data_IF_856495158207
#
_entry.id   IF_856495158207
#
_cell.length_a   1.000
_cell.length_b   1.000
_cell.length_c   1.000
_cell.angle_alpha   90.00
_cell.angle_beta   90.00
_cell.angle_gamma   90.00
#
_symmetry.space_group_name_H-M   'P 1'
#
loop_
_entity.id
_entity.type
_entity.pdbx_description
1 polymer ?
#
# COMPACT_ATOMS: atom_id res chain seq x y z
N UNK A 1 -6.82 -20.42 3.28
CA UNK A 1 -8.55 -20.33 2.62
C UNK A 1 -9.54 -19.92 3.43
N UNK A 2 -9.57 -21.04 4.25
CA UNK A 2 -10.39 -20.84 5.65
C UNK A 2 -10.40 -19.98 6.36
N UNK A 3 -9.20 -19.44 6.35
CA UNK A 3 -8.87 -17.83 7.37
C UNK A 3 -9.35 -17.09 6.81
N UNK A 4 -9.15 -16.96 5.29
CA UNK A 4 -9.90 -15.69 4.39
C UNK A 4 -11.43 -15.69 4.70
N UNK A 5 -12.49 -16.65 4.81
CA UNK A 5 -13.24 -16.70 5.03
C UNK A 5 -14.27 -16.23 6.01
N UNK A 6 -12.78 -16.47 7.54
CA UNK A 6 -13.03 -15.77 8.78
C UNK A 6 -12.79 -14.48 8.86
N UNK A 7 -12.26 -13.68 8.12
CA UNK A 7 -11.93 -12.51 8.42
C UNK A 7 -12.91 -11.27 8.66
N UNK A 8 -12.03 -10.59 10.13
CA UNK A 8 -12.91 -9.82 10.61
C UNK A 8 -12.04 -8.50 10.62
N UNK A 9 -13.46 -7.24 10.07
CA UNK A 9 -12.38 -6.19 9.92
C UNK A 9 -11.98 -5.30 11.26
N UNK A 10 -12.88 -5.91 12.50
CA UNK A 10 -12.55 -5.58 13.96
C UNK A 10 -11.52 -6.16 14.83
N UNK A 11 -10.89 -7.22 13.89
CA UNK A 11 -9.53 -7.93 14.32
C UNK A 11 -8.02 -7.41 13.46
N UNK A 12 -8.32 -6.75 13.04
CA UNK A 12 -7.29 -6.29 11.88
C UNK A 12 -6.18 -5.55 12.51
N UNK A 13 -6.60 -4.83 13.70
CA UNK A 13 -5.65 -4.08 14.63
C UNK A 13 -4.88 -4.80 15.67
N UNK A 14 -4.50 -6.08 15.11
CA UNK A 14 -4.04 -6.42 16.43
C UNK A 14 -2.40 -6.29 16.60
N UNK A 15 -1.91 -5.74 17.90
CA UNK A 15 -0.67 -5.65 18.11
C UNK A 15 0.38 -6.46 17.83
N UNK A 16 1.50 -6.15 16.84
CA UNK A 16 2.18 -6.83 16.14
C UNK A 16 1.88 -7.17 14.58
N UNK A 17 1.00 -6.70 13.89
CA UNK A 17 1.10 -7.28 12.76
C UNK A 17 1.75 -6.08 12.01
N UNK A 18 2.10 -4.78 12.48
CA UNK A 18 3.30 -3.99 11.92
C UNK A 18 4.83 -4.27 11.80
N UNK A 19 5.25 -5.43 11.77
CA UNK A 19 6.30 -6.29 12.20
C UNK A 19 7.00 -6.34 10.94
N UNK A 20 8.27 -6.46 11.02
CA UNK A 20 9.20 -6.54 9.19
C UNK A 20 8.68 -8.01 9.03
N UNK A 21 8.98 -9.03 9.86
CA UNK A 21 8.39 -10.63 10.17
C UNK A 21 7.01 -10.99 9.12
N UNK A 22 6.35 -10.24 9.45
CA UNK A 22 4.29 -9.86 8.98
C UNK A 22 4.34 -9.37 7.79
N UNK A 23 5.20 -8.15 7.71
CA UNK A 23 5.27 -7.29 6.23
C UNK A 23 6.12 -8.66 5.31
N UNK A 24 7.43 -9.51 5.36
CA UNK A 24 8.10 -10.08 4.59
C UNK A 24 6.97 -11.39 4.05
N UNK A 25 6.45 -12.01 5.28
CA UNK A 25 5.43 -13.22 4.95
C UNK A 25 4.44 -13.03 4.41
N UNK A 26 3.47 -11.55 4.51
CA UNK A 26 2.48 -10.77 3.69
C UNK A 26 2.58 -10.90 2.36
N UNK A 27 4.09 -10.16 2.06
CA UNK A 27 4.74 -10.24 0.53
C UNK A 27 4.70 -11.68 0.06
N UNK A 28 5.11 -12.85 0.51
CA UNK A 28 5.31 -14.23 -0.09
C UNK A 28 4.30 -14.73 -0.10
N UNK A 29 3.18 -14.92 1.02
CA UNK A 29 1.57 -14.94 0.76
C UNK A 29 1.36 -14.67 -0.21
N UNK A 30 0.82 -13.11 -0.59
CA UNK A 30 0.68 -12.29 -1.44
C UNK A 30 0.79 -12.83 -2.89
N UNK A 31 2.26 -13.18 -3.16
CA UNK A 31 2.43 -13.93 -4.61
C UNK A 31 1.91 -15.23 -4.38
N UNK A 32 0.98 -16.16 -3.55
CA UNK A 32 0.25 -17.39 -4.27
C UNK A 32 -1.10 -16.68 -4.90
N UNK A 33 -1.62 -17.57 -6.28
CA UNK A 33 -2.52 -17.00 -6.47
C UNK A 33 -3.80 -17.57 -5.79
N UNK A 34 -3.98 -18.44 -5.14
CA UNK A 34 -5.11 -19.54 -4.89
C UNK A 34 -5.53 -18.11 -3.78
N UNK A 35 -4.78 -17.99 -2.40
CA UNK A 35 -4.61 -17.02 -1.88
C UNK A 35 -4.77 -15.53 -2.33
N UNK A 36 -4.32 -15.26 -3.20
CA UNK A 36 -4.54 -14.02 -4.02
C UNK A 36 -6.26 -13.58 -4.80
N UNK A 37 -7.11 -14.65 -5.03
CA UNK A 37 -8.17 -14.55 -5.88
C UNK A 37 -9.23 -14.62 -4.49
N UNK A 38 -8.93 -15.96 -3.79
CA UNK A 38 -9.50 -15.37 -2.58
C UNK A 38 -9.49 -14.11 -1.66
N UNK A 39 -8.83 -13.03 -1.90
CA UNK A 39 -8.64 -11.36 -1.07
C UNK A 39 -9.27 -10.98 -2.13
N UNK A 40 -9.02 -11.37 -3.54
CA UNK A 40 -10.18 -10.16 -4.10
C UNK A 40 -11.09 -9.97 -4.20
N UNK A 41 -11.87 -10.65 -4.31
CA UNK A 41 -13.23 -10.53 -3.69
C UNK A 41 -13.41 -9.99 -2.12
N UNK A 42 -12.74 -10.45 -1.35
CA UNK A 42 -13.21 -9.66 -0.17
C UNK A 42 -12.72 -8.34 -0.14
N UNK A 43 -11.56 -8.24 -1.06
CA UNK A 43 -11.42 -6.23 -1.30
C UNK A 43 -12.27 -6.03 -1.92
N UNK A 44 -12.65 -6.66 -2.82
CA UNK A 44 -13.88 -5.55 -3.84
C UNK A 44 -14.78 -5.60 -2.98
N UNK A 45 -15.63 -6.28 -2.22
CA UNK A 45 -16.57 -6.27 -1.23
C UNK A 45 -16.83 -5.05 -0.47
N UNK A 46 -15.12 -4.82 -0.08
CA UNK A 46 -14.71 -3.79 1.29
C UNK A 46 -14.74 -2.48 0.37
N UNK A 47 -14.37 -2.62 -1.00
CA UNK A 47 -14.35 -1.43 -1.68
C UNK A 47 -16.03 -0.53 -1.86
N UNK A 48 -16.52 -1.31 -2.08
CA UNK A 48 -18.58 -1.47 -2.33
C UNK A 48 -19.25 -0.62 -1.26
N UNK A 49 -18.85 -0.87 -0.07
CA UNK A 49 -19.28 -0.57 1.05
C UNK A 49 -19.82 0.47 0.76
N UNK A 50 -21.46 0.98 1.69
CA UNK A 50 -21.62 2.34 2.13
C UNK A 50 -21.07 3.20 2.50
N UNK A 51 -20.72 4.19 2.25
CA UNK A 51 -19.91 5.25 2.74
C UNK A 51 -18.61 5.64 1.90
N UNK A 52 -18.39 4.59 1.20
CA UNK A 52 -16.99 4.50 0.40
C UNK A 52 -15.63 3.91 1.33
N UNK A 53 -14.77 3.67 0.39
CA UNK A 53 -13.55 3.09 0.99
C UNK A 53 -12.23 3.92 0.78
N UNK A 54 -11.39 3.49 1.29
CA UNK A 54 -10.00 3.64 1.15
C UNK A 54 -8.99 2.80 1.28
N UNK A 55 -8.01 2.53 0.00
CA UNK A 55 -7.26 0.95 -0.36
C UNK A 55 -6.20 0.93 -0.08
N UNK A 56 -4.93 0.57 0.59
CA UNK A 56 -3.77 0.99 0.02
C UNK A 56 -3.25 -0.54 -0.45
N UNK A 57 -2.18 -0.53 -1.11
CA UNK A 57 -1.43 -1.83 -1.70
C UNK A 57 -1.02 -1.27 -2.85
N UNK A 58 -0.06 -2.29 -4.05
CA UNK A 58 0.51 -2.39 -5.01
C UNK A 58 -0.78 -2.54 -6.04
N UNK A 59 -1.37 -3.18 -6.29
CA UNK A 59 -2.08 -3.68 -7.23
C UNK A 59 -3.62 -2.55 -7.55
N UNK A 60 -3.89 -2.11 -6.68
CA UNK A 60 -5.41 -1.65 -6.24
C UNK A 60 -5.89 -1.10 -7.36
N UNK A 61 -5.11 -0.22 -7.72
CA UNK A 61 -5.95 0.74 -9.08
C UNK A 61 -5.62 0.47 -10.32
N UNK A 62 -4.87 -1.17 -10.39
CA UNK A 62 -4.89 -1.48 -11.37
C UNK A 62 -5.75 -3.19 -11.63
N UNK A 63 -5.79 -3.64 -10.66
CA UNK A 63 -6.06 -5.42 -10.37
C UNK A 63 -7.89 -5.21 -9.87
N UNK A 64 -7.64 -4.60 -8.17
CA UNK A 64 -8.79 -4.96 -7.18
C UNK A 64 -9.93 -3.55 -7.73
N UNK A 65 -9.19 -2.49 -7.60
CA UNK A 65 -10.37 -1.20 -7.98
C UNK A 65 -9.87 -0.74 -9.11
N UNK A 66 -10.54 -1.13 -10.82
CA UNK A 66 -9.52 -0.25 -11.54
C UNK A 66 -10.68 0.36 -12.24
N UNK A 67 -12.19 0.80 -11.42
CA UNK A 67 -12.92 1.58 -12.14
C UNK A 67 -13.40 3.06 -10.90
N UNK A 68 -12.28 2.36 -9.80
CA UNK A 68 -12.01 3.76 -8.35
C UNK A 68 -12.03 4.87 -8.74
N UNK A 69 -12.95 6.09 -8.60
CA UNK A 69 -13.17 7.56 -8.66
C UNK A 69 -12.28 7.79 -8.85
N UNK A 70 -11.26 8.07 -7.92
CA UNK A 70 -9.76 8.25 -7.77
C UNK A 70 -8.33 7.55 -7.59
N UNK A 71 -7.50 7.62 -8.49
CA UNK A 71 -6.29 6.50 -8.04
C UNK A 71 -5.14 7.85 -7.81
N UNK A 72 -4.51 7.48 -6.58
CA UNK A 72 -3.02 8.12 -5.95
C UNK A 72 -1.86 7.08 -5.99
N UNK A 73 -0.91 7.45 -7.21
CA UNK A 73 0.72 6.72 -6.88
C UNK A 73 1.33 6.95 -6.43
N UNK A 74 1.82 7.05 -4.88
CA UNK A 74 2.33 7.54 -4.25
C UNK A 74 3.78 7.17 -4.49
N UNK A 75 4.71 7.64 -4.57
CA UNK A 75 6.06 7.61 -4.44
C UNK A 75 6.88 8.45 -3.43
N UNK A 76 8.12 8.10 -3.17
CA UNK A 76 9.07 9.18 -2.89
C UNK A 76 10.88 8.69 -3.43
N UNK A 77 12.03 9.43 -2.89
CA UNK A 77 13.01 8.89 -3.41
C UNK A 77 13.41 7.50 -2.07
N UNK A 78 14.25 6.31 -2.98
CA UNK A 78 14.55 5.43 -1.45
C UNK A 78 15.39 5.76 -0.51
N UNK A 79 16.38 7.07 -0.79
CA UNK A 79 16.86 7.56 0.72
C UNK A 79 15.81 8.20 1.84
N UNK A 80 14.91 8.77 1.04
CA UNK A 80 13.59 9.51 1.67
C UNK A 80 12.84 8.57 2.74
N UNK A 81 12.09 7.52 1.84
CA UNK A 81 11.40 6.49 2.10
C UNK A 81 12.53 5.49 3.75
N UNK A 82 13.82 5.34 3.11
CA UNK A 82 14.46 4.80 4.35
C UNK A 82 15.05 5.25 5.38
N UNK A 83 14.88 6.73 5.43
CA UNK A 83 15.23 7.58 6.89
C UNK A 83 13.86 7.39 7.32
N UNK A 84 12.44 7.71 6.88
CA UNK A 84 11.24 8.11 7.23
C UNK A 84 11.09 6.26 8.20
N UNK A 85 11.09 5.18 7.43
CA UNK A 85 11.56 3.53 8.07
C UNK A 85 12.52 3.75 9.59
N UNK A 86 13.67 4.48 9.09
CA UNK A 86 14.82 4.11 10.24
C UNK A 86 13.54 5.40 11.28
N UNK A 87 13.57 6.46 11.35
CA UNK A 87 12.47 7.03 12.33
C UNK A 87 11.43 6.13 13.01
N UNK A 88 10.92 5.59 12.37
CA UNK A 88 9.87 4.47 12.73
C UNK A 88 10.41 3.10 13.72
N UNK A 89 11.28 2.96 12.89
CA UNK A 89 12.14 1.81 14.20
C UNK A 89 13.01 1.75 14.61
N UNK A 90 14.08 2.69 14.94
CA UNK A 90 15.37 3.06 15.19
C UNK A 90 14.93 2.75 16.98
N UNK A 91 13.89 3.01 17.56
CA UNK A 91 13.97 2.61 19.35
C UNK A 91 13.67 1.22 19.53
N UNK A 92 13.07 0.58 18.39
CA UNK A 92 13.17 -1.28 18.36
C UNK A 92 13.92 -2.03 18.11
N UNK A 93 14.66 -1.94 16.89
CA UNK A 93 15.64 -2.25 16.66
C UNK A 93 17.20 -1.27 16.73
N UNK A 94 18.22 -1.42 17.62
CA UNK A 94 19.23 -0.88 17.57
C UNK A 94 20.50 -1.04 16.42
N UNK A 95 20.44 -2.24 15.83
CA UNK A 95 21.22 -2.95 14.53
C UNK A 95 20.62 -2.22 13.32
N UNK A 96 19.37 -1.39 13.62
CA UNK A 96 19.38 -0.90 11.70
C UNK A 96 19.84 -0.01 11.72
N UNK A 97 20.16 0.03 10.44
CA UNK A 97 20.96 1.13 9.87
C UNK A 97 20.35 1.52 8.24
N UNK A 98 20.51 2.91 7.98
CA UNK A 98 19.87 3.39 6.92
C UNK A 98 19.89 2.85 5.44
N UNK A 99 21.12 2.21 5.71
CA UNK A 99 22.21 1.42 4.09
C UNK A 99 21.34 0.28 4.29
N UNK A 100 21.01 -0.51 5.37
CA UNK A 100 20.28 -1.84 5.52
C UNK A 100 18.91 -1.67 4.84
N UNK A 101 18.21 -1.02 5.41
CA UNK A 101 16.97 0.10 4.78
C UNK A 101 16.87 -0.30 3.19
N UNK A 102 17.61 0.96 2.77
CA UNK A 102 17.79 0.71 1.42
C UNK A 102 18.53 -0.61 0.59
N UNK A 103 18.92 -1.23 1.01
CA UNK A 103 19.35 -2.57 0.47
C UNK A 103 18.05 -3.22 0.07
N UNK A 104 17.16 -3.17 1.18
CA UNK A 104 15.89 -3.86 1.68
C UNK A 104 14.62 -3.36 0.94
N UNK A 105 14.60 -1.94 0.90
CA UNK A 105 13.59 -1.16 0.06
C UNK A 105 13.24 -1.59 -1.33
N UNK A 106 14.72 -1.61 -2.05
CA UNK A 106 15.27 -1.77 -3.21
C UNK A 106 14.54 -3.53 -3.74
N UNK A 107 14.77 -3.99 -2.90
CA UNK A 107 14.97 -5.81 -3.20
C UNK A 107 13.52 -6.00 -2.69
N UNK A 108 12.61 -5.40 -2.45
CA UNK A 108 11.33 -4.83 -2.53
C UNK A 108 10.73 -4.47 -3.65
N UNK A 109 11.04 -3.47 -3.79
CA UNK A 109 10.44 -2.22 -4.90
C UNK A 109 10.34 -3.26 -5.92
N UNK A 110 11.65 -4.28 -6.30
CA UNK A 110 12.15 -4.92 -7.48
C UNK A 110 11.00 -6.14 -7.44
N UNK A 111 11.19 -7.07 -6.24
CA UNK A 111 10.10 -7.94 -6.27
C UNK A 111 8.94 -7.57 -6.69
N UNK A 112 8.12 -6.53 -6.31
CA UNK A 112 6.84 -5.99 -6.39
C UNK A 112 6.38 -5.80 -7.84
N UNK A 113 7.57 -5.18 -8.57
CA UNK A 113 7.39 -4.55 -10.23
C UNK A 113 7.64 -5.67 -10.76
N UNK A 114 8.33 -6.94 -10.45
CA UNK A 114 8.67 -7.81 -11.22
C UNK A 114 7.89 -9.48 -11.24
N UNK A 115 6.89 -9.37 -9.83
CA UNK A 115 6.44 -10.58 -10.06
C UNK A 115 5.30 -10.67 -11.10
N UNK A 116 5.00 -12.00 -11.09
CA UNK A 116 4.44 -12.22 -12.73
C UNK A 116 3.05 -11.96 -12.45
N UNK A 117 2.02 -11.98 -10.83
CA UNK A 117 0.59 -11.40 -10.77
C UNK A 117 0.50 -10.58 -10.82
N UNK A 118 -0.33 -8.84 -10.90
CA UNK A 118 -0.47 -8.38 -10.44
C UNK A 118 0.49 -7.26 -9.64
N UNK A 119 1.62 -7.04 -10.85
CA UNK A 119 3.10 -5.85 -10.37
C UNK A 119 2.68 -4.92 -10.32
N UNK A 120 3.20 -4.48 -8.97
CA UNK A 120 3.07 -2.63 -8.94
C UNK A 120 3.36 -1.94 -10.10
N UNK A 121 2.14 -1.23 -10.96
CA UNK A 121 2.56 -0.43 -11.40
C UNK A 121 1.46 0.58 -11.22
N UNK A 122 1.73 1.80 -12.09
CA UNK A 122 1.02 2.82 -11.85
C UNK A 122 -0.30 2.80 -12.81
N UNK A 123 -1.22 3.43 -12.57
CA UNK A 123 -2.94 3.08 -13.29
C UNK A 123 -2.45 4.05 -14.47
N UNK A 124 -2.85 3.90 -16.05
CA UNK A 124 -3.11 5.23 -16.35
C UNK A 124 -3.50 6.59 -15.77
N UNK A 125 -4.87 6.45 -15.49
CA UNK A 125 -5.03 7.50 -14.92
C UNK A 125 -5.21 8.01 -13.25
N UNK A 126 -4.08 7.24 -13.05
CA UNK A 126 -3.31 7.55 -11.24
C UNK A 126 -2.75 9.01 -11.72
N UNK A 127 -3.40 9.75 -10.13
CA UNK A 127 -2.56 11.25 -9.95
C UNK A 127 -1.10 10.16 -9.46
N UNK A 128 -0.04 10.80 -9.77
CA UNK A 128 1.29 10.53 -9.52
C UNK A 128 1.72 12.21 -8.59
N UNK A 129 1.56 11.50 -7.16
CA UNK A 129 2.15 11.99 -5.79
C UNK A 129 3.51 12.07 -5.40
N UNK A 130 4.68 12.74 -5.69
CA UNK A 130 6.02 12.42 -5.30
C UNK A 130 6.05 13.07 -3.76
N UNK A 131 6.22 12.58 -3.05
CA UNK A 131 6.04 12.88 -1.83
C UNK A 131 7.57 12.82 -1.53
N UNK A 132 8.66 13.20 -2.45
CA UNK A 132 10.37 13.16 -2.11
C UNK A 132 10.38 14.36 -0.77
N UNK A 133 9.88 15.26 -1.59
CA UNK A 133 10.41 16.79 -0.48
C UNK A 133 9.51 17.24 0.02
N UNK A 134 7.97 16.56 0.54
CA UNK A 134 7.45 16.87 0.73
C UNK A 134 7.24 16.58 2.76
N UNK A 135 6.81 17.57 3.52
CA UNK A 135 6.47 17.04 4.93
C UNK A 135 4.97 16.22 4.82
N UNK A 136 4.43 15.40 6.09
CA UNK A 136 3.11 14.67 6.02
C UNK A 136 2.37 15.15 5.82
N UNK A 137 1.89 16.78 6.42
CA UNK A 137 1.27 17.45 6.00
C UNK A 137 0.91 17.93 5.21
N UNK A 138 1.81 18.55 3.98
CA UNK A 138 1.95 18.20 2.72
C UNK A 138 1.35 17.58 1.69
N UNK A 139 2.14 16.68 2.24
CA UNK A 139 1.76 15.18 1.16
C UNK A 139 -0.09 14.84 1.58
N UNK A 140 -0.77 15.12 2.83
CA UNK A 140 -2.17 14.55 2.82
C UNK A 140 -2.81 16.11 2.01
N UNK A 141 -2.17 16.54 2.20
CA UNK A 141 -3.16 18.50 1.64
C UNK A 141 -3.04 18.06 -0.27
N UNK A 142 -2.21 17.67 -0.82
CA UNK A 142 -2.14 17.25 -2.05
C UNK A 142 -3.13 16.29 -2.49
N UNK A 143 -3.01 15.20 -1.84
CA UNK A 143 -3.94 13.95 -2.02
C UNK A 143 -5.30 14.70 -1.32
N UNK A 144 -5.74 15.38 -0.47
CA UNK A 144 -6.92 15.38 -0.38
C UNK A 144 -7.83 16.29 -1.74
N UNK A 145 -6.66 17.03 -1.97
CA UNK A 145 -6.97 18.29 -2.90
C UNK A 145 -7.05 17.85 -4.62
N UNK A 146 -6.65 16.50 -4.43
CA UNK A 146 -6.68 15.70 -6.05
C UNK A 146 -8.01 15.07 -5.59
N UNK A 147 -8.40 14.48 -4.56
CA UNK A 147 -9.51 14.02 -3.87
C UNK A 147 -10.85 14.91 -4.25
N UNK A 148 -10.51 15.63 -3.91
CA UNK A 148 -11.95 16.82 -3.82
C UNK A 148 -12.10 17.38 -4.85
N UNK A 149 -11.20 17.56 -6.14
CA UNK A 149 -11.16 17.85 -7.24
C UNK A 149 -12.24 16.92 -8.24
N UNK A 150 -12.41 15.33 -7.84
CA UNK A 150 -12.80 14.49 -8.54
C UNK A 150 -14.50 14.35 -7.76
N UNK A 151 -14.91 14.52 -6.51
CA UNK A 151 -15.63 14.50 -5.81
C UNK A 151 -16.47 15.38 -6.40
N UNK A 152 -16.16 16.91 -6.37
CA UNK A 152 -17.01 17.91 -6.69
C UNK A 152 -17.35 17.74 -8.66
N UNK A 153 -16.76 17.37 -9.20
CA UNK A 153 -17.33 16.95 -10.17
C UNK A 153 -18.02 16.16 -10.63
N UNK A 154 -18.56 15.17 -9.44
CA UNK A 154 -19.19 14.00 -9.60
C UNK A 154 -20.72 14.52 -8.62
N UNK A 155 -20.98 15.70 -8.01
CA UNK A 155 -22.25 16.43 -7.68
C UNK A 155 -22.41 17.38 -9.14
#
# INVERSE_FOLDING_TARGET
LEAIAQLNYDEIEVEGLRTEAVSKMASQIASDIKVRNALVEYQREFSRRCGGAVLDGRDIGTVICPNAEIKLYITASEEIRANRRFQELAEKDKGLTIESLIVELRARDLADKERKVSPLLKAEDAVLLDTTELSIDASVALAVNAISKVIRLST
#
